data_IF_527942987790
#
_entry.id   IF_527942987790
#
_cell.length_a   1.000
_cell.length_b   1.000
_cell.length_c   1.000
_cell.angle_alpha   90.00
_cell.angle_beta   90.00
_cell.angle_gamma   90.00
#
_symmetry.space_group_name_H-M   'P 1'
#
loop_
_entity.id
_entity.type
_entity.pdbx_description
1 polymer ?
#
# COMPACT_ATOMS: atom_id res chain seq x y z
N UNK A 1 -3.53 6.34 -14.82
CA UNK A 1 -3.49 6.43 -13.50
C UNK A 1 -1.44 7.34 -13.82
N UNK A 2 -1.38 7.74 -13.29
CA UNK A 2 0.13 8.59 -13.52
C UNK A 2 1.22 8.28 -11.76
N UNK A 3 2.71 8.19 -12.29
CA UNK A 3 3.57 8.11 -11.57
C UNK A 3 3.98 9.49 -11.78
N UNK A 4 3.89 10.31 -10.33
CA UNK A 4 3.88 11.76 -10.39
C UNK A 4 5.37 11.93 -9.66
N UNK A 5 6.35 11.22 -8.99
CA UNK A 5 7.47 11.48 -8.31
C UNK A 5 8.15 10.02 -8.10
N UNK A 6 9.05 9.89 -9.03
CA UNK A 6 9.86 8.66 -8.79
C UNK A 6 11.59 9.58 -8.92
N UNK A 7 12.07 9.32 -7.34
CA UNK A 7 13.30 9.32 -7.36
C UNK A 7 13.84 7.60 -6.74
N UNK A 8 14.98 7.74 -6.98
CA UNK A 8 15.85 6.32 -6.30
C UNK A 8 15.11 5.78 -5.38
N UNK A 9 14.08 4.60 -5.38
CA UNK A 9 13.66 3.86 -4.02
C UNK A 9 12.68 4.79 -3.49
N UNK A 10 11.56 5.46 -4.05
CA UNK A 10 10.71 6.09 -3.67
C UNK A 10 9.42 6.19 -4.79
N UNK A 11 7.70 6.22 -4.28
CA UNK A 11 7.74 6.59 -5.74
C UNK A 11 6.35 7.21 -5.06
N UNK A 12 5.42 7.95 -5.34
CA UNK A 12 4.02 8.32 -5.08
C UNK A 12 3.07 8.09 -6.34
N UNK A 13 2.33 7.27 -6.74
CA UNK A 13 1.11 7.17 -7.04
C UNK A 13 -0.04 7.70 -6.77
N UNK A 14 -0.47 8.02 -8.00
CA UNK A 14 -1.54 8.84 -7.90
C UNK A 14 -2.68 8.09 -8.95
N UNK A 15 -4.48 8.47 -8.76
CA UNK A 15 -5.27 8.37 -9.65
C UNK A 15 -6.02 9.69 -9.42
N UNK A 16 -6.16 9.21 -10.70
CA UNK A 16 -7.03 10.95 -11.30
C UNK A 16 -8.13 10.69 -12.42
N UNK A 17 -9.09 11.02 -12.04
CA UNK A 17 -10.39 10.86 -13.41
C UNK A 17 -10.29 10.67 -14.55
N UNK A 18 -10.89 10.04 -15.35
CA UNK A 18 -10.20 10.03 -16.82
C UNK A 18 -10.81 11.09 -17.07
N UNK A 19 -10.06 11.50 -18.13
CA UNK A 19 -10.26 13.42 -18.89
C UNK A 19 -11.14 13.40 -19.79
N UNK A 20 -12.03 13.01 -20.27
CA UNK A 20 -13.14 13.25 -21.20
C UNK A 20 -14.31 14.04 -20.65
N UNK A 21 -14.59 14.12 -19.47
CA UNK A 21 -16.03 14.51 -19.06
C UNK A 21 -16.26 16.13 -18.57
N UNK A 22 -15.30 16.25 -17.71
CA UNK A 22 -15.62 17.97 -17.67
C UNK A 22 -14.30 18.65 -17.04
N UNK A 23 -14.38 19.89 -17.22
CA UNK A 23 -12.95 20.51 -16.95
C UNK A 23 -12.82 20.76 -14.82
N UNK A 24 -13.88 20.69 -14.72
CA UNK A 24 -13.95 20.26 -13.62
C UNK A 24 -13.49 18.80 -12.32
N UNK A 25 -13.65 18.10 -13.67
CA UNK A 25 -12.54 17.22 -12.96
C UNK A 25 -10.93 16.78 -13.13
N UNK A 26 -10.83 17.62 -13.65
CA UNK A 26 -9.58 17.97 -14.25
C UNK A 26 -8.02 18.01 -13.21
N UNK A 27 -7.35 17.78 -13.29
CA UNK A 27 -6.50 17.87 -12.11
C UNK A 27 -6.94 17.44 -10.78
N UNK A 28 -7.90 16.80 -10.48
CA UNK A 28 -8.44 16.48 -9.02
C UNK A 28 -7.84 15.00 -8.86
N UNK A 29 -6.79 14.80 -7.70
CA UNK A 29 -6.25 13.55 -7.49
C UNK A 29 -7.75 12.67 -6.15
N UNK A 30 -7.67 11.88 -6.94
CA UNK A 30 -9.31 11.00 -6.69
C UNK A 30 -8.70 9.85 -5.68
N UNK A 31 -7.09 9.39 -5.40
CA UNK A 31 -6.47 8.58 -5.09
C UNK A 31 -5.11 8.86 -4.64
N UNK A 32 -4.41 8.55 -3.86
CA UNK A 32 -2.82 8.55 -3.24
C UNK A 32 -2.62 7.27 -2.86
N UNK A 33 -1.12 6.77 -2.83
CA UNK A 33 -0.30 5.67 -2.41
C UNK A 33 1.42 5.99 -2.45
N UNK A 34 1.98 6.15 -1.29
CA UNK A 34 3.43 5.91 -1.00
C UNK A 34 3.69 4.92 -0.72
N UNK A 35 5.04 4.69 -2.05
CA UNK A 35 5.83 3.38 -2.07
C UNK A 35 7.27 3.88 -1.13
N UNK A 36 8.35 3.52 -0.88
CA UNK A 36 9.40 3.63 0.00
C UNK A 36 10.17 2.03 0.04
N UNK A 37 11.11 2.22 -0.32
CA UNK A 37 12.17 1.14 0.07
C UNK A 37 12.69 1.06 1.28
N UNK A 38 12.63 -0.23 1.76
CA UNK A 38 13.00 0.41 3.77
C UNK A 38 13.54 -1.34 3.52
N UNK A 39 14.66 -1.40 4.73
CA UNK A 39 15.26 -2.66 5.12
C UNK A 39 15.28 -3.08 6.67
N UNK A 40 13.99 -2.81 7.43
CA UNK A 40 14.09 -2.81 8.36
C UNK A 40 14.21 -4.62 8.93
N UNK A 41 15.05 -4.60 9.58
CA UNK A 41 15.44 -6.30 10.00
C UNK A 41 14.18 -7.09 10.81
N UNK A 42 13.31 -6.06 11.62
CA UNK A 42 12.20 -6.94 11.96
C UNK A 42 11.20 -7.66 10.99
N UNK A 43 11.14 -6.96 9.17
CA UNK A 43 10.23 -7.34 8.24
C UNK A 43 10.91 -8.31 7.60
N UNK A 44 12.43 -7.93 7.26
CA UNK A 44 13.04 -8.61 6.45
C UNK A 44 12.77 -10.55 7.33
N UNK A 45 13.09 -10.57 8.33
CA UNK A 45 13.17 -11.97 8.51
C UNK A 45 11.65 -12.59 7.86
N UNK A 46 10.32 -12.10 7.59
CA UNK A 46 9.74 -12.53 7.11
C UNK A 46 9.83 -12.53 5.42
N UNK A 47 11.02 -12.35 4.80
CA UNK A 47 11.56 -11.89 3.57
C UNK A 47 12.43 -12.81 2.88
N UNK A 48 12.22 -13.85 2.35
CA UNK A 48 13.34 -15.24 1.93
C UNK A 48 14.34 -14.67 1.13
N UNK A 49 15.09 -13.83 1.39
CA UNK A 49 16.48 -13.92 0.53
C UNK A 49 16.13 -12.05 0.01
N UNK A 50 15.56 -11.56 0.25
CA UNK A 50 15.63 -10.16 0.23
C UNK A 50 16.21 -9.47 1.29
N UNK A 51 16.62 -8.27 0.53
CA UNK A 51 17.40 -7.50 1.96
C UNK A 51 16.96 -6.10 1.88
N UNK A 52 16.26 -5.59 1.05
CA UNK A 52 15.12 -4.54 1.38
C UNK A 52 13.95 -4.80 0.48
N UNK A 53 13.02 -3.47 0.57
CA UNK A 53 11.70 -4.56 0.34
C UNK A 53 10.53 -2.71 -0.02
N UNK A 54 9.91 -3.00 -0.67
CA UNK A 54 9.13 -1.61 -1.16
C UNK A 54 7.94 -1.64 0.28
N UNK A 55 7.89 -0.86 0.51
CA UNK A 55 6.70 -0.37 1.44
C UNK A 55 5.38 0.43 0.96
N UNK A 56 4.51 0.48 1.53
CA UNK A 56 3.16 0.89 0.63
C UNK A 56 2.70 1.51 1.98
N UNK A 57 2.61 2.70 2.04
CA UNK A 57 1.91 3.30 3.08
C UNK A 57 1.24 4.67 2.23
N UNK A 58 -0.04 5.40 3.36
CA UNK A 58 -0.40 6.36 3.01
C UNK A 58 -1.61 6.97 1.72
N UNK A 59 -2.11 5.06 1.74
CA UNK A 59 -3.27 4.97 1.17
C UNK A 59 -4.74 5.60 1.30
N UNK A 60 -4.88 6.95 -0.33
CA UNK A 60 -5.98 6.90 0.54
C UNK A 60 -6.85 7.64 -0.78
N UNK A 61 -8.58 7.01 -0.44
CA UNK A 61 -9.22 7.59 -1.73
C UNK A 61 -10.20 8.84 -1.30
N UNK A 62 -10.37 9.71 -1.84
CA UNK A 62 -11.13 10.81 -1.96
C UNK A 62 -12.58 9.90 -1.46
N UNK A 63 -13.09 10.52 -0.42
CA UNK A 63 -14.99 10.45 -0.30
C UNK A 63 -15.92 10.07 -1.09
N UNK A 64 -15.79 10.97 -2.80
CA UNK A 64 -16.57 10.49 -3.50
C UNK A 64 -16.16 9.87 -4.04
N UNK A 65 -14.94 8.84 -4.43
CA UNK A 65 -14.67 8.54 -5.53
C UNK A 65 -14.43 7.06 -4.61
N UNK A 66 -14.85 6.39 -3.58
CA UNK A 66 -14.84 5.24 -2.61
C UNK A 66 -16.00 4.38 -3.89
N UNK A 67 -15.58 3.40 -3.04
CA UNK A 67 -16.59 2.30 -3.60
C UNK A 67 -16.35 1.94 -5.53
N UNK A 68 -15.65 2.43 -5.78
CA UNK A 68 -15.08 2.65 -6.83
C UNK A 68 -13.55 1.48 -7.35
N UNK A 69 -13.03 0.78 -6.81
CA UNK A 69 -12.12 0.29 -6.48
C UNK A 69 -10.90 0.43 -7.32
N UNK A 70 -10.87 2.11 -6.73
CA UNK A 70 -9.54 2.94 -7.08
C UNK A 70 -8.48 2.27 -6.22
N UNK A 71 -8.89 2.03 -4.93
CA UNK A 71 -7.94 1.80 -4.01
C UNK A 71 -7.29 -0.03 -4.19
N UNK A 72 -7.94 -0.42 -4.88
CA UNK A 72 -7.44 -1.89 -5.63
C UNK A 72 -6.71 -1.51 -6.74
N UNK A 73 -6.93 -0.68 -7.69
CA UNK A 73 -6.08 -0.29 -8.73
C UNK A 73 -4.83 0.10 -8.30
N UNK A 74 -4.74 0.68 -7.28
CA UNK A 74 -3.41 1.75 -6.37
C UNK A 74 -2.78 0.67 -6.13
N UNK A 75 -3.30 -0.06 -5.39
CA UNK A 75 -2.39 -1.75 -4.84
C UNK A 75 -1.73 -2.16 -5.86
N UNK A 76 -2.41 -3.04 -7.23
CA UNK A 76 -2.45 -3.13 -8.32
C UNK A 76 -1.04 -2.36 -9.20
N UNK A 77 -0.98 -0.81 -9.17
CA UNK A 77 0.23 -0.17 -9.55
C UNK A 77 1.00 -0.50 -8.52
N UNK A 78 0.73 -0.71 -7.45
CA UNK A 78 2.26 -0.64 -6.43
C UNK A 78 2.92 -2.59 -6.86
N UNK A 79 1.99 -3.44 -7.33
CA UNK A 79 2.71 -4.56 -7.58
C UNK A 79 3.23 -4.57 -8.88
N UNK A 80 2.85 -3.52 -10.02
CA UNK A 80 3.64 -3.36 -11.43
C UNK A 80 4.57 -2.72 -10.93
N UNK A 81 4.98 -1.56 -10.00
CA UNK A 81 5.98 -1.02 -9.54
C UNK A 81 7.04 -1.79 -8.55
N UNK A 82 6.50 -2.71 -7.81
CA UNK A 82 7.84 -3.75 -7.22
C UNK A 82 8.52 -4.45 -8.36
N UNK A 83 7.62 -4.86 -9.68
CA UNK A 83 8.06 -5.54 -10.73
C UNK A 83 9.22 -5.06 -11.19
N UNK A 84 9.12 -4.02 -11.64
CA UNK A 84 9.55 -3.05 -12.06
C UNK A 84 11.16 -2.62 -11.52
N UNK A 85 11.17 -2.82 -10.87
CA UNK A 85 12.13 -2.36 -9.58
C UNK A 85 13.02 -3.45 -9.67
N UNK A 86 12.20 -4.42 -9.60
CA UNK A 86 13.04 -5.50 -9.20
C UNK A 86 12.94 -6.33 -7.91
N UNK A 87 11.72 -6.11 -7.32
CA UNK A 87 11.95 -6.78 -5.78
C UNK A 87 10.29 -7.69 -5.83
N UNK A 88 10.80 -8.78 -5.04
CA UNK A 88 9.89 -10.03 -4.77
C UNK A 88 8.78 -9.59 -4.00
N UNK A 89 8.90 -8.93 -3.08
CA UNK A 89 7.66 -8.65 -2.02
C UNK A 89 7.55 -7.33 -1.96
N UNK A 90 6.05 -6.83 -1.36
CA UNK A 90 5.36 -5.63 -1.30
C UNK A 90 4.61 -6.26 0.18
N UNK A 91 5.18 -4.98 1.33
CA UNK A 91 4.67 -4.60 2.60
C UNK A 91 4.28 -3.62 2.96
N UNK A 92 3.08 -3.78 4.13
CA UNK A 92 2.43 -3.00 4.23
C UNK A 92 1.38 -2.70 5.55
N UNK A 93 1.34 -1.73 6.39
CA UNK A 93 0.78 -2.64 7.74
C UNK A 93 -0.70 -1.69 7.83
N UNK A 94 -1.17 -2.56 8.43
CA UNK A 94 -3.11 -1.73 8.54
C UNK A 94 -3.15 -2.23 9.87
N UNK A 95 -4.06 -1.47 10.70
CA UNK A 95 -4.80 -2.09 11.95
C UNK A 95 -5.79 -2.85 11.55
N UNK A 96 -5.91 -3.07 12.80
CA UNK A 96 -6.09 -4.51 12.84
C UNK A 96 -7.70 -4.91 12.96
N UNK A 97 -8.71 -3.64 13.45
CA UNK A 97 -9.29 -3.81 13.53
C UNK A 97 -10.34 -3.00 12.51
N UNK A 98 -9.59 -2.63 11.64
CA UNK A 98 -9.95 -2.13 10.36
C UNK A 98 -10.23 -3.57 9.10
N UNK A 99 -11.71 -3.45 9.22
CA UNK A 99 -12.14 -5.04 8.51
C UNK A 99 -12.09 -4.18 6.98
N UNK A 100 -12.55 -3.35 6.54
CA UNK A 100 -12.53 -2.80 5.78
C UNK A 100 -11.45 -2.80 4.45
N UNK A 101 -9.81 -2.32 5.47
CA UNK A 101 -8.71 -2.87 4.77
C UNK A 101 -8.14 -3.96 4.98
N UNK A 102 -8.97 -4.77 5.61
CA UNK A 102 -8.37 -5.92 5.78
C UNK A 102 -9.27 -6.97 4.78
N UNK A 103 -10.28 -6.69 4.35
CA UNK A 103 -10.66 -7.49 3.24
C UNK A 103 -10.40 -6.68 1.81
N UNK A 104 -9.75 -5.46 1.91
CA UNK A 104 -9.10 -5.01 0.65
C UNK A 104 -7.79 -5.49 0.31
N UNK A 105 -6.97 -5.64 1.51
CA UNK A 105 -5.40 -6.04 1.04
C UNK A 105 -5.19 -7.45 1.11
N UNK A 106 -6.70 -8.25 1.82
CA UNK A 106 -6.77 -10.12 1.57
C UNK A 106 -7.01 -10.16 -0.15
N UNK A 107 -7.98 -9.28 -0.22
CA UNK A 107 -8.32 -9.44 -1.87
C UNK A 107 -7.19 -9.10 -3.08
N UNK A 108 -6.42 -8.37 -2.76
CA UNK A 108 -5.21 -7.81 -3.70
C UNK A 108 -4.09 -9.29 -3.17
N UNK A 109 -4.47 -9.58 -2.45
CA UNK A 109 -3.46 -11.07 -2.31
C UNK A 109 -1.95 -11.15 -0.83
N UNK A 110 -2.61 -9.80 -0.11
CA UNK A 110 -1.73 -9.63 1.13
C UNK A 110 -2.39 -10.39 2.14
N UNK A 111 -1.19 -11.15 2.87
CA UNK A 111 -1.74 -11.85 4.16
C UNK A 111 -0.87 -11.39 5.42
N UNK A 112 -1.57 -11.69 6.45
CA UNK A 112 -0.81 -11.12 8.12
C UNK A 112 0.20 -12.04 8.56
N UNK A 113 1.70 -11.41 8.42
CA UNK A 113 2.17 -12.31 9.00
C UNK A 113 3.18 -11.81 10.37
N UNK A 114 2.52 -10.88 11.35
CA UNK A 114 2.88 -10.68 12.63
C UNK A 114 2.19 -9.07 12.63
N UNK A 115 2.08 -8.81 13.99
CA UNK A 115 1.24 -7.78 14.56
C UNK A 115 1.56 -7.26 15.71
N UNK A 116 2.06 -6.03 16.19
CA UNK A 116 2.20 -5.63 17.51
C UNK A 116 1.86 -6.48 18.56
N UNK A 117 2.60 -6.62 19.46
CA UNK A 117 2.26 -7.47 20.58
C UNK A 117 1.20 -7.00 21.22
N UNK A 118 -0.03 -7.41 21.68
CA UNK A 118 -0.92 -6.92 22.54
C UNK A 118 -0.48 -6.26 23.79
N UNK A 119 0.07 -6.28 24.90
CA UNK A 119 0.61 -5.67 25.58
C UNK A 119 0.95 -4.04 24.74
N UNK A 120 1.77 -3.95 24.28
CA UNK A 120 1.84 -2.35 23.36
C UNK A 120 1.07 -1.20 23.31
N UNK A 121 -0.31 -1.97 22.52
CA UNK A 121 -1.21 -1.52 22.21
C UNK A 121 -2.08 -0.84 23.34
N UNK A 122 -2.45 -2.10 24.64
CA UNK A 122 -2.96 -1.61 25.30
C UNK A 122 -2.20 -0.67 26.77
N UNK A 123 -0.89 -0.53 26.59
CA UNK A 123 -0.26 0.10 27.22
C UNK A 123 0.15 1.73 26.50
N UNK A 124 0.09 1.74 25.48
CA UNK A 124 0.63 3.44 24.87
C UNK A 124 -1.03 3.79 24.14
N UNK A 125 -2.08 3.26 24.64
CA UNK A 125 -3.12 3.62 23.91
C UNK A 125 -3.44 3.80 22.26
N UNK A 126 -2.33 2.73 21.63
CA UNK A 126 -2.58 2.50 20.19
C UNK A 126 -3.39 1.58 19.90
N UNK A 127 -4.02 1.50 18.60
CA UNK A 127 -5.02 0.39 18.34
C UNK A 127 -3.75 -0.46 18.11
N UNK A 128 -3.85 -1.37 17.77
CA UNK A 128 -3.41 -2.47 17.16
C UNK A 128 -2.61 -2.76 15.48
N UNK A 129 -1.83 -2.86 15.44
CA UNK A 129 -1.51 -2.90 13.93
C UNK A 129 -0.48 -4.20 13.28
N UNK A 130 -1.35 -4.40 12.36
CA UNK A 130 -0.36 -5.97 11.95
C UNK A 130 0.19 -5.54 10.42
N UNK A 131 1.43 -6.87 10.47
CA UNK A 131 2.35 -6.61 9.05
C UNK A 131 1.85 -7.71 8.51
N UNK A 132 1.53 -7.36 7.05
CA UNK A 132 1.55 -7.71 5.53
C UNK A 132 2.14 -7.50 4.38
N UNK A 133 2.41 -8.70 4.20
CA UNK A 133 3.05 -9.33 2.82
C UNK A 133 2.28 -9.86 1.71
N UNK A 134 2.82 -9.11 0.63
CA UNK A 134 2.93 -10.19 -0.95
C UNK A 134 3.77 -10.54 -1.66
N UNK A 135 3.13 -11.20 -2.33
CA UNK A 135 4.69 -11.72 -3.52
C UNK A 135 4.26 -11.02 -4.76
N UNK A 136 5.37 -9.86 -5.28
CA UNK A 136 5.11 -9.02 -6.36
C UNK A 136 4.87 -10.34 -7.38
N UNK A 137 3.71 -10.95 -8.03
CA UNK A 137 3.35 -11.62 -8.67
C UNK A 137 3.02 -11.36 -10.28
N UNK A 138 3.36 -11.84 -11.00
CA UNK A 138 2.75 -11.54 -12.36
C UNK A 138 2.04 -12.33 -12.78
#
# INVERSE_FOLDING_TARGET
>A
MNISRIRSKYACLVAEPATNSSRESQGKLVGVVDVTVQRDTPVLQHLQGAKEYPYISGLAVSKSFRRRKIASVLLKACDMLAILWGYEYLVLRAYEEDLGAETLYSKAGYHVVSGDPPWLSSWIGRKRRVLLIKRSNI
#
